data_IF_584262738439
#
_entry.id   IF_584262738439
#
_cell.length_a   1.000
_cell.length_b   1.000
_cell.length_c   1.000
_cell.angle_alpha   90.00
_cell.angle_beta   90.00
_cell.angle_gamma   90.00
#
_symmetry.space_group_name_H-M   'P 1'
#
loop_
_entity.id
_entity.type
_entity.pdbx_description
1 polymer ?
#
# COMPACT_ATOMS: atom_id res chain seq x y z
N UNK A 1 4.54 47.88 17.49
CA UNK A 1 3.90 46.76 17.04
C UNK A 1 4.67 45.58 17.44
N UNK A 2 4.45 44.84 18.16
CA UNK A 2 3.83 43.62 17.66
C UNK A 2 4.65 42.45 17.35
N UNK A 3 5.11 41.74 18.59
CA UNK A 3 4.84 40.57 18.80
C UNK A 3 5.19 39.64 18.04
N UNK A 4 6.61 39.01 18.34
CA UNK A 4 6.77 37.66 18.00
C UNK A 4 6.93 36.39 19.17
N UNK A 5 6.08 35.46 19.51
CA UNK A 5 5.98 34.46 20.26
C UNK A 5 7.47 33.34 20.43
N UNK A 6 8.19 33.71 21.64
CA UNK A 6 8.90 32.49 21.72
C UNK A 6 8.12 31.46 22.03
N UNK A 7 8.97 29.98 21.98
CA UNK A 7 8.88 29.06 22.43
C UNK A 7 7.70 28.18 22.76
N UNK A 8 7.37 27.04 22.06
CA UNK A 8 6.82 25.80 22.62
C UNK A 8 7.96 24.87 22.87
N UNK A 9 8.37 24.99 24.38
CA UNK A 9 8.90 24.21 25.09
C UNK A 9 8.13 22.78 25.56
N UNK A 10 9.15 21.77 24.83
CA UNK A 10 7.56 20.66 24.81
C UNK A 10 8.17 19.68 26.44
N UNK A 11 7.23 19.86 27.48
CA UNK A 11 7.47 18.85 28.92
C UNK A 11 7.60 17.31 28.50
N UNK A 12 8.18 16.66 28.94
CA UNK A 12 7.58 15.18 29.01
C UNK A 12 7.14 15.08 30.24
N UNK A 13 6.11 14.89 30.69
CA UNK A 13 5.63 14.30 31.57
C UNK A 13 4.79 13.37 31.31
N UNK A 14 4.94 11.96 32.01
CA UNK A 14 3.65 10.66 31.50
C UNK A 14 2.99 10.74 32.37
N UNK A 15 1.65 10.87 31.58
CA UNK A 15 0.22 10.65 32.47
C UNK A 15 -0.76 9.83 31.34
N UNK A 16 -0.44 8.58 31.51
CA UNK A 16 -1.98 7.49 31.16
C UNK A 16 -3.22 8.44 31.88
N UNK A 17 -4.58 8.77 30.85
CA UNK A 17 -5.49 8.95 31.16
C UNK A 17 -6.27 8.02 29.94
N UNK A 18 -7.74 7.40 30.30
CA UNK A 18 -8.38 6.72 29.30
C UNK A 18 -9.68 7.86 28.86
N UNK A 19 -10.08 7.23 28.04
CA UNK A 19 -11.25 7.26 27.52
C UNK A 19 -11.64 8.77 26.65
N UNK A 20 -11.71 9.27 25.45
CA UNK A 20 -12.20 10.24 24.56
C UNK A 20 -12.94 9.65 22.96
N UNK A 21 -13.65 9.06 22.84
CA UNK A 21 -13.78 8.84 21.53
C UNK A 21 -13.99 9.64 20.70
N UNK A 22 -13.23 9.56 19.59
CA UNK A 22 -13.30 10.05 18.44
C UNK A 22 -12.96 9.43 17.67
N UNK A 23 -14.21 8.96 16.27
CA UNK A 23 -13.91 7.88 15.70
C UNK A 23 -12.99 8.29 14.47
N UNK A 24 -11.36 8.23 14.77
CA UNK A 24 -10.25 8.08 13.45
C UNK A 24 -10.81 6.94 12.95
N UNK A 25 -9.76 7.03 11.56
CA UNK A 25 -10.14 6.06 10.79
C UNK A 25 -9.31 4.59 11.40
N UNK A 26 -9.49 3.59 11.13
CA UNK A 26 -8.74 2.60 12.27
C UNK A 26 -7.65 2.33 11.08
N UNK A 27 -6.08 2.44 12.43
CA UNK A 27 -4.73 2.04 12.38
C UNK A 27 -5.26 0.89 12.99
N UNK A 28 -5.32 -0.42 12.57
CA UNK A 28 -4.64 -2.01 12.78
C UNK A 28 -3.34 -1.81 12.67
N UNK A 29 -2.54 -2.21 13.96
CA UNK A 29 -1.20 -2.35 13.75
C UNK A 29 -0.40 -2.77 12.86
N UNK A 30 0.39 -2.58 11.45
CA UNK A 30 1.04 -2.74 11.06
C UNK A 30 2.73 -3.02 11.68
N UNK A 31 2.93 -3.78 12.46
CA UNK A 31 4.42 -4.03 12.29
C UNK A 31 5.42 -4.11 10.91
N UNK A 32 6.21 -3.71 10.66
CA UNK A 32 6.37 -3.67 9.39
C UNK A 32 7.74 -3.30 9.04
N UNK A 33 9.04 -4.16 10.08
CA UNK A 33 10.48 -3.84 9.53
C UNK A 33 10.95 -4.17 7.81
N UNK A 34 11.33 -2.97 7.04
CA UNK A 34 11.73 -3.32 5.86
C UNK A 34 10.84 -2.44 4.76
N UNK A 35 10.62 -1.78 4.87
CA UNK A 35 9.50 -1.06 4.00
C UNK A 35 9.08 0.29 4.19
N UNK A 36 10.36 1.67 4.81
CA UNK A 36 9.90 2.71 5.22
C UNK A 36 9.46 3.91 4.16
N UNK A 37 10.04 3.31 3.30
CA UNK A 37 10.03 4.57 1.72
C UNK A 37 8.61 4.00 1.19
N UNK A 38 8.09 2.84 1.11
CA UNK A 38 6.40 3.00 0.60
C UNK A 38 5.37 2.97 1.53
N UNK A 39 5.74 2.93 2.86
CA UNK A 39 5.03 3.43 3.78
C UNK A 39 4.14 4.69 4.01
N UNK A 40 5.36 5.79 3.80
CA UNK A 40 4.83 7.18 3.52
C UNK A 40 4.03 7.43 2.51
N UNK A 41 4.37 7.08 1.63
CA UNK A 41 3.92 7.12 0.03
C UNK A 41 2.19 6.59 0.32
N UNK A 42 1.81 5.62 0.55
CA UNK A 42 0.77 4.79 0.81
C UNK A 42 -0.20 5.01 1.82
N UNK A 43 0.54 5.73 2.89
CA UNK A 43 -0.28 6.79 3.98
C UNK A 43 -0.68 7.49 3.21
N UNK A 44 -0.31 8.52 2.61
CA UNK A 44 -0.58 10.26 1.53
C UNK A 44 -1.49 9.44 0.41
N UNK A 45 -1.42 8.33 0.10
CA UNK A 45 -2.21 8.16 -0.90
C UNK A 45 -3.75 8.12 -0.30
N UNK A 46 -3.96 7.27 0.67
CA UNK A 46 -5.02 6.88 1.66
C UNK A 46 -5.58 8.19 1.95
N UNK A 47 -5.28 9.31 2.17
CA UNK A 47 -5.31 10.81 2.55
C UNK A 47 -5.92 11.06 1.52
N UNK A 48 -4.71 11.25 0.41
CA UNK A 48 -5.81 12.18 -1.10
C UNK A 48 -7.02 11.60 -1.45
N UNK A 49 -6.88 9.91 -1.40
CA UNK A 49 -8.27 9.76 -1.57
C UNK A 49 -9.44 10.11 -1.01
N UNK A 50 -9.16 9.94 0.22
CA UNK A 50 -9.85 9.85 1.23
C UNK A 50 -10.55 11.80 1.63
N UNK A 51 -9.82 12.85 0.95
CA UNK A 51 -10.34 13.92 0.62
C UNK A 51 -10.12 14.31 -0.43
N UNK A 52 -10.57 13.37 -1.60
CA UNK A 52 -10.82 13.71 -2.62
C UNK A 52 -10.73 14.38 -3.67
N UNK A 53 -8.67 14.40 -3.18
CA UNK A 53 -7.62 14.73 -3.85
C UNK A 53 -7.38 14.15 -5.64
N UNK A 54 -8.29 14.13 -6.07
CA UNK A 54 -7.83 13.10 -7.53
C UNK A 54 -6.29 13.73 -8.50
N UNK A 55 -5.92 14.68 -8.55
CA UNK A 55 -5.31 15.10 -9.46
C UNK A 55 -3.75 14.65 -8.20
N UNK A 56 -3.80 14.66 -7.01
CA UNK A 56 -2.67 14.12 -6.07
C UNK A 56 -3.00 13.00 -6.20
N UNK A 57 -4.00 12.31 -6.02
CA UNK A 57 -4.31 10.63 -6.21
C UNK A 57 -3.53 9.85 -7.31
N UNK A 58 -3.57 11.32 -8.73
CA UNK A 58 -3.21 10.39 -10.08
C UNK A 58 -2.00 10.52 -10.10
N UNK A 59 -1.10 11.49 -9.31
CA UNK A 59 0.38 11.62 -9.20
C UNK A 59 0.98 10.75 -8.60
N UNK A 60 0.30 10.52 -7.30
CA UNK A 60 1.14 9.87 -6.62
C UNK A 60 0.90 8.13 -6.67
N UNK A 61 -0.28 7.79 -7.61
CA UNK A 61 -0.01 6.25 -8.20
C UNK A 61 0.43 6.20 -9.42
N UNK A 62 1.25 7.16 -10.49
CA UNK A 62 1.71 7.25 -11.71
C UNK A 62 3.30 6.99 -10.67
N UNK A 63 3.17 7.62 -9.56
CA UNK A 63 4.80 7.49 -8.98
C UNK A 63 5.14 5.84 -8.48
N UNK A 64 3.68 5.73 -8.28
CA UNK A 64 4.05 4.19 -7.61
C UNK A 64 3.94 3.04 -8.64
N UNK A 65 3.38 3.82 -9.57
CA UNK A 65 3.62 2.37 -10.99
C UNK A 65 4.79 2.44 -11.36
N UNK A 66 5.64 3.50 -11.47
CA UNK A 66 7.11 3.13 -11.69
C UNK A 66 7.90 2.13 -10.69
N UNK A 67 7.53 2.00 -9.87
CA UNK A 67 8.18 1.20 -8.74
C UNK A 67 7.10 -0.28 -9.05
N UNK A 68 6.32 -0.52 -9.33
CA UNK A 68 5.82 -1.79 -9.83
C UNK A 68 6.63 -3.28 -9.51
N UNK A 69 7.62 -3.42 -9.87
CA UNK A 69 8.70 -4.08 -9.50
C UNK A 69 9.35 -4.77 -8.07
N UNK A 70 8.70 -3.58 -7.26
CA UNK A 70 9.15 -3.49 -5.87
C UNK A 70 7.90 -4.09 -5.24
N UNK A 71 7.01 -4.11 -5.37
CA UNK A 71 5.45 -4.13 -4.74
C UNK A 71 5.74 -5.54 -4.03
N UNK A 72 5.10 -5.53 -2.61
CA UNK A 72 4.68 -7.08 -2.19
C UNK A 72 3.20 -6.95 -2.85
N UNK A 73 3.13 -8.35 -1.89
CA UNK A 73 1.43 -8.34 -2.25
C UNK A 73 0.34 -7.67 -1.25
N UNK A 74 1.34 -7.37 -0.25
CA UNK A 74 0.16 -6.45 1.17
C UNK A 74 -0.07 -4.74 0.42
N UNK A 75 1.30 -4.45 -0.48
CA UNK A 75 1.45 -2.99 -0.79
C UNK A 75 0.22 -3.59 -2.38
N UNK A 76 0.17 -4.26 -3.04
CA UNK A 76 -0.65 -4.52 -4.23
C UNK A 76 -2.61 -4.73 -3.19
N UNK A 77 -2.08 -5.50 -2.35
CA UNK A 77 -3.83 -5.40 -2.08
C UNK A 77 -4.35 -4.47 -1.42
N UNK A 78 -3.45 -3.14 -0.67
CA UNK A 78 -3.73 -2.04 -0.44
C UNK A 78 -3.87 -1.24 -1.05
N UNK A 79 -3.45 -0.85 -2.04
CA UNK A 79 -4.10 -0.22 -3.81
C UNK A 79 -4.80 -0.40 -4.37
N UNK A 80 -4.85 -1.37 -4.53
CA UNK A 80 -6.64 -2.44 -4.97
C UNK A 80 -7.82 -2.11 -4.09
N UNK A 81 -7.68 -2.36 -2.73
CA UNK A 81 -8.36 -2.18 -1.81
C UNK A 81 -8.94 -0.54 -2.01
N UNK A 82 -8.39 0.68 -1.60
CA UNK A 82 -8.09 1.93 -1.59
C UNK A 82 -8.72 1.84 -3.22
N UNK A 83 -8.55 1.28 -4.14
CA UNK A 83 -8.90 1.82 -5.44
C UNK A 83 -9.21 1.07 -6.27
N UNK A 84 -10.93 0.25 -6.21
CA UNK A 84 -11.62 -1.75 -6.12
C UNK A 84 -11.66 -1.02 -8.26
N UNK A 85 -12.10 0.33 -8.55
CA UNK A 85 -11.68 0.28 -9.85
C UNK A 85 -10.64 0.07 -11.06
N UNK A 86 -9.60 0.21 -10.37
CA UNK A 86 -7.71 0.60 -10.63
C UNK A 86 -7.80 -0.56 -11.67
N UNK A 87 -7.71 -1.94 -11.49
CA UNK A 87 -7.83 -2.77 -12.19
C UNK A 87 -8.78 -2.60 -14.00
N UNK A 88 -9.74 -1.98 -13.92
CA UNK A 88 -10.55 -1.26 -14.86
C UNK A 88 -9.38 -0.23 -15.69
N UNK A 89 -8.70 0.19 -14.98
CA UNK A 89 -8.65 1.20 -15.90
C UNK A 89 -7.57 1.12 -16.84
N UNK A 90 -7.60 2.16 -17.58
CA UNK A 90 -6.62 1.86 -19.06
C UNK A 90 -5.00 2.18 -18.60
N UNK A 91 -5.37 2.99 -18.24
CA UNK A 91 -3.93 3.72 -17.11
C UNK A 91 -3.17 2.89 -16.39
N UNK A 92 -3.54 1.47 -15.87
CA UNK A 92 -3.47 0.91 -15.12
C UNK A 92 -2.24 0.11 -16.04
N UNK A 93 -0.78 0.02 -15.49
CA UNK A 93 0.13 -1.29 -15.67
C UNK A 93 -0.31 -2.67 -15.15
N UNK A 94 -1.60 -3.20 -15.53
CA UNK A 94 -2.18 -4.06 -15.62
C UNK A 94 -1.21 -5.50 -15.49
N UNK A 95 -0.64 -5.82 -16.87
CA UNK A 95 0.56 -6.28 -17.50
C UNK A 95 1.37 -6.64 -16.61
N UNK A 96 2.29 -5.38 -16.07
CA UNK A 96 3.36 -5.25 -15.76
C UNK A 96 3.35 -5.83 -13.89
N UNK A 97 2.33 -5.06 -13.65
CA UNK A 97 1.84 -5.46 -12.73
C UNK A 97 2.09 -7.30 -12.02
N UNK A 98 1.03 -7.94 -13.11
CA UNK A 98 0.88 -9.37 -13.24
C UNK A 98 2.18 -10.25 -13.29
N UNK A 99 3.11 -9.38 -14.23
CA UNK A 99 4.06 -10.55 -14.31
C UNK A 99 5.43 -9.83 -12.68
N UNK A 100 5.34 -8.56 -12.52
CA UNK A 100 5.88 -8.63 -11.25
C UNK A 100 5.27 -9.34 -10.31
N UNK A 101 3.95 -9.88 -10.37
CA UNK A 101 3.03 -10.71 -8.91
C UNK A 101 3.97 -12.36 -9.32
N UNK A 102 4.08 -12.42 -10.73
CA UNK A 102 4.27 -14.35 -10.62
C UNK A 102 5.68 -14.40 -10.81
N UNK A 103 6.41 -13.15 -10.80
CA UNK A 103 8.02 -13.25 -10.68
C UNK A 103 8.25 -13.50 -8.97
N UNK A 104 7.49 -12.55 -7.87
CA UNK A 104 7.47 -12.44 -7.25
C UNK A 104 7.10 -13.80 -6.61
N UNK A 105 6.04 -14.54 -6.54
CA UNK A 105 5.65 -15.54 -6.00
C UNK A 105 6.50 -16.97 -6.62
N UNK A 106 6.77 -16.59 -7.52
CA UNK A 106 8.02 -17.89 -7.93
C UNK A 106 9.34 -17.89 -7.18
N UNK A 107 10.13 -16.24 -6.69
CA UNK A 107 10.89 -16.25 -5.93
C UNK A 107 10.34 -16.74 -4.56
N UNK A 108 9.05 -16.57 -4.14
CA UNK A 108 9.16 -16.69 -3.06
C UNK A 108 8.39 -18.10 -2.37
N UNK A 109 8.31 -19.20 -3.38
CA UNK A 109 8.05 -20.66 -3.16
C UNK A 109 9.48 -20.83 -3.44
N UNK A 110 10.74 -20.54 -3.53
CA UNK A 110 11.94 -20.85 -3.30
C UNK A 110 12.41 -20.54 -2.16
N UNK A 111 12.25 -19.63 -1.58
CA UNK A 111 12.87 -19.26 -0.02
C UNK A 111 11.78 -19.84 0.63
N UNK A 112 11.94 -20.74 1.99
CA UNK A 112 11.56 -20.58 3.22
C UNK A 112 10.47 -19.97 4.01
N UNK A 113 10.61 -18.74 3.65
CA UNK A 113 9.45 -17.77 4.07
C UNK A 113 8.59 -17.21 2.94
N UNK A 114 7.73 -18.49 3.18
CA UNK A 114 6.20 -18.26 2.16
C UNK A 114 5.69 -17.07 2.38
N UNK A 115 4.91 -16.62 1.07
CA UNK A 115 3.88 -15.24 1.22
C UNK A 115 3.17 -15.84 2.43
N UNK A 116 2.34 -14.50 2.56
CA UNK A 116 1.36 -14.29 3.48
C UNK A 116 -0.09 -14.22 2.75
N UNK A 117 -0.31 -16.27 3.06
CA UNK A 117 -1.81 -16.43 2.28
C UNK A 117 -2.66 -15.30 2.37
N UNK A 118 -3.21 -14.79 3.33
CA UNK A 118 -4.00 -13.63 4.11
C UNK A 118 -3.90 -12.64 2.50
N UNK A 119 -2.53 -11.99 2.10
CA UNK A 119 -2.57 -10.98 1.28
C UNK A 119 -2.65 -11.19 0.12
N UNK A 120 -2.65 -13.17 -0.26
CA UNK A 120 -3.37 -13.39 -1.86
C UNK A 120 -4.86 -13.34 -1.71
N UNK A 121 -5.50 -13.34 -0.88
CA UNK A 121 -6.81 -13.85 -0.38
C UNK A 121 -7.54 -12.18 -0.44
N UNK A 122 -6.69 -10.77 -0.43
CA UNK A 122 -7.21 -9.82 -0.27
C UNK A 122 -6.87 -9.20 -2.14
N UNK A 123 -6.41 -10.02 -2.69
CA UNK A 123 -6.28 -10.00 -4.00
C UNK A 123 -7.70 -10.02 -5.05
N UNK A 124 -8.12 -9.40 -5.91
CA UNK A 124 -8.84 -9.33 -6.71
C UNK A 124 -8.64 -10.68 -7.65
N UNK A 125 -10.04 -11.36 -7.59
CA UNK A 125 -9.78 -12.73 -7.92
C UNK A 125 -9.08 -13.02 -9.88
N UNK A 126 -9.70 -11.56 -10.34
CA UNK A 126 -9.29 -11.39 -11.85
C UNK A 126 -7.29 -11.03 -11.78
N UNK A 127 -7.18 -10.03 -11.17
CA UNK A 127 -5.28 -10.54 -11.29
C UNK A 127 -4.92 -11.36 -11.03
N UNK A 128 -5.70 -12.25 -9.68
CA UNK A 128 -5.29 -13.59 -9.28
C UNK A 128 -5.10 -14.54 -10.42
N UNK A 129 -6.15 -14.77 -11.52
CA UNK A 129 -5.97 -15.58 -12.78
C UNK A 129 -5.11 -14.68 -13.88
N UNK A 130 -4.49 -13.27 -13.74
CA UNK A 130 -3.78 -13.62 -15.07
C UNK A 130 -2.18 -13.59 -13.75
N UNK A 131 -1.79 -13.22 -12.66
CA UNK A 131 -0.59 -13.77 -12.18
C UNK A 131 -0.36 -15.93 -12.81
N UNK A 132 -1.89 -16.35 -12.57
CA UNK A 132 -1.89 -17.66 -12.84
C UNK A 132 -1.49 -18.02 -14.12
N UNK A 133 -2.10 -17.69 -14.96
CA UNK A 133 -2.36 -17.88 -16.40
C UNK A 133 -0.50 -17.58 -16.70
N UNK A 134 0.19 -16.09 -16.23
CA UNK A 134 1.72 -15.98 -16.49
C UNK A 134 2.10 -17.06 -16.01
N UNK A 135 1.93 -17.53 -14.58
CA UNK A 135 2.98 -18.51 -14.37
C UNK A 135 2.78 -19.77 -15.17
N UNK A 136 1.65 -20.19 -15.64
CA UNK A 136 1.38 -21.33 -16.43
C UNK A 136 1.99 -21.24 -17.60
N UNK A 137 2.36 -20.33 -18.37
CA UNK A 137 3.38 -19.97 -19.66
C UNK A 137 4.72 -20.21 -19.00
N UNK A 138 4.86 -19.91 -17.57
CA UNK A 138 6.43 -20.16 -17.97
C UNK A 138 7.08 -21.32 -17.38
N UNK A 139 5.86 -22.61 -16.82
CA UNK A 139 6.43 -24.24 -16.74
C UNK A 139 5.91 -24.48 -17.49
N UNK A 140 5.31 -24.20 -19.41
CA UNK A 140 5.05 -25.02 -20.35
C UNK A 140 6.67 -25.34 -20.93
#
# INVERSE_FOLDING_TARGET
MKDLPHALHVPTDDKQVDNGAAAGPPQKKQKTEGTMVHSGLLHLLAMCEYFGMDKHVAAILAALYSCIPKWSLDVTAFILELKPNLLASADFPRAELSDSLSTLLVRQTHTYSGFSKDSLKRLPLDLIVDVVGRLALRYR
#
